data_IF_137903419017
#
_entry.id   IF_137903419017
#
_cell.length_a   1.000
_cell.length_b   1.000
_cell.length_c   1.000
_cell.angle_alpha   90.00
_cell.angle_beta   90.00
_cell.angle_gamma   90.00
#
_symmetry.space_group_name_H-M   'P 1'
#
loop_
_entity.id
_entity.type
_entity.pdbx_description
1 polymer ?
#
# COMPACT_ATOMS: atom_id res chain seq x y z
N UNK A 1 34.19 -39.65 65.60
CA UNK A 1 34.63 -38.91 63.55
C UNK A 1 33.01 -38.61 62.56
N UNK A 2 33.10 -37.24 62.66
CA UNK A 2 31.94 -36.85 62.16
C UNK A 2 32.19 -36.31 60.64
N UNK A 3 31.60 -36.72 59.64
CA UNK A 3 31.32 -36.95 58.65
C UNK A 3 30.69 -35.84 58.56
N UNK A 4 31.49 -34.77 57.64
CA UNK A 4 30.33 -33.15 57.89
C UNK A 4 30.18 -33.55 55.78
N UNK A 5 28.80 -33.46 55.90
CA UNK A 5 28.42 -33.69 53.89
C UNK A 5 28.06 -32.48 53.21
N UNK A 6 28.98 -31.94 52.91
CA UNK A 6 28.65 -30.46 51.86
C UNK A 6 27.60 -30.67 50.71
N UNK A 7 26.59 -30.28 50.91
CA UNK A 7 25.68 -30.21 49.92
C UNK A 7 25.61 -28.92 49.12
N UNK A 8 26.09 -28.96 47.69
CA UNK A 8 26.03 -27.94 46.82
C UNK A 8 24.90 -27.94 46.11
N UNK A 9 24.25 -26.53 46.26
CA UNK A 9 23.27 -26.40 45.32
C UNK A 9 23.69 -25.90 44.12
N UNK A 10 22.67 -26.91 43.17
CA UNK A 10 22.83 -26.93 41.66
C UNK A 10 22.02 -25.86 41.29
N UNK A 11 22.58 -24.60 41.08
CA UNK A 11 21.95 -23.57 40.30
C UNK A 11 21.35 -24.08 39.22
N UNK A 12 20.53 -24.40 38.39
CA UNK A 12 19.87 -24.13 37.26
C UNK A 12 19.61 -23.06 36.56
N UNK A 13 20.72 -22.46 35.66
CA UNK A 13 20.12 -21.31 34.83
C UNK A 13 19.04 -21.62 33.96
N UNK A 14 18.25 -20.75 33.77
CA UNK A 14 17.42 -20.81 32.98
C UNK A 14 17.66 -19.59 31.93
N UNK A 15 18.35 -20.35 31.18
CA UNK A 15 17.89 -19.83 29.60
C UNK A 15 16.59 -19.41 28.89
N UNK A 16 16.17 -17.80 29.33
CA UNK A 16 15.05 -17.59 28.40
C UNK A 16 15.38 -17.50 27.36
N UNK A 17 15.65 -18.40 26.53
CA UNK A 17 16.19 -17.90 24.66
C UNK A 17 14.63 -16.80 24.54
N UNK A 18 15.21 -15.67 24.62
CA UNK A 18 13.66 -15.04 23.90
C UNK A 18 14.15 -14.56 22.59
N UNK A 19 12.76 -15.24 21.93
CA UNK A 19 12.88 -14.37 20.19
C UNK A 19 12.27 -13.50 20.07
N UNK A 20 13.59 -13.13 19.79
CA UNK A 20 13.81 -11.93 19.25
C UNK A 20 13.28 -11.73 17.68
N UNK A 21 11.88 -11.65 17.46
CA UNK A 21 11.81 -11.47 16.43
C UNK A 21 12.32 -10.21 15.45
N UNK A 22 13.56 -10.24 14.55
CA UNK A 22 14.17 -9.71 13.71
C UNK A 22 13.44 -9.27 13.01
N UNK A 23 13.10 -7.73 12.42
CA UNK A 23 12.43 -7.42 11.22
C UNK A 23 13.52 -8.43 9.95
N UNK A 24 12.72 -8.87 9.36
CA UNK A 24 12.98 -9.65 7.54
C UNK A 24 13.80 -8.76 7.14
N UNK A 25 14.93 -9.11 6.60
CA UNK A 25 15.99 -8.51 5.87
C UNK A 25 15.33 -8.20 4.00
N UNK A 26 15.37 -7.10 3.64
CA UNK A 26 15.23 -6.53 2.42
C UNK A 26 14.68 -7.97 1.24
N UNK A 27 16.07 -8.89 1.44
CA UNK A 27 15.44 -10.16 0.56
C UNK A 27 14.89 -11.19 1.05
N UNK A 28 14.51 -11.17 2.35
CA UNK A 28 13.62 -11.93 2.60
C UNK A 28 12.35 -11.77 2.62
N UNK A 29 12.12 -10.06 2.27
CA UNK A 29 11.00 -9.56 2.33
C UNK A 29 10.64 -9.50 0.98
N UNK A 30 11.31 -9.69 -0.10
CA UNK A 30 11.35 -9.96 -1.79
C UNK A 30 10.80 -11.27 -1.76
N UNK A 31 11.75 -12.46 -1.27
CA UNK A 31 11.23 -13.97 -1.43
C UNK A 31 9.57 -13.81 -1.04
N UNK A 32 9.19 -13.14 0.47
CA UNK A 32 7.65 -13.16 0.68
C UNK A 32 6.98 -12.70 -0.17
N UNK A 33 7.45 -11.81 -1.23
CA UNK A 33 6.46 -10.96 -2.07
C UNK A 33 6.06 -12.40 -3.15
N UNK A 34 7.45 -13.17 -3.75
CA UNK A 34 7.44 -13.92 -4.68
C UNK A 34 7.12 -15.65 -4.31
N UNK A 35 6.73 -15.11 -3.02
CA UNK A 35 5.90 -16.43 -2.47
C UNK A 35 4.74 -16.42 -2.71
N UNK A 36 4.33 -15.28 -2.32
CA UNK A 36 2.80 -14.69 -1.98
C UNK A 36 2.11 -14.64 -3.36
N UNK A 37 2.84 -14.48 -4.68
CA UNK A 37 2.43 -14.04 -5.66
C UNK A 37 2.12 -15.48 -6.69
N UNK A 38 1.11 -15.47 -7.44
CA UNK A 38 0.26 -16.37 -8.23
C UNK A 38 1.44 -16.21 -9.13
N UNK A 39 1.71 -18.31 -9.82
CA UNK A 39 2.56 -18.36 -10.48
C UNK A 39 2.55 -18.27 -12.04
N UNK A 40 0.94 -17.75 -12.42
CA UNK A 40 0.54 -16.57 -13.23
C UNK A 40 1.54 -15.48 -13.90
N UNK A 41 2.28 -14.71 -12.55
CA UNK A 41 2.79 -13.25 -12.49
C UNK A 41 4.44 -13.43 -12.71
N UNK A 42 4.42 -12.67 -13.61
CA UNK A 42 5.91 -12.43 -13.54
C UNK A 42 6.49 -10.94 -12.95
N UNK A 43 7.65 -10.66 -12.34
CA UNK A 43 7.91 -9.67 -12.17
C UNK A 43 8.56 -8.54 -13.37
N UNK A 44 7.95 -7.63 -13.77
CA UNK A 44 8.29 -6.54 -14.67
C UNK A 44 8.92 -5.33 -14.10
N UNK A 45 10.27 -4.60 -14.39
CA UNK A 45 10.48 -3.42 -13.77
C UNK A 45 10.04 -2.46 -14.49
N UNK A 46 8.76 -1.44 -14.37
CA UNK A 46 8.63 -0.35 -15.68
C UNK A 46 9.49 0.54 -14.94
N UNK A 47 9.94 1.08 -15.39
CA UNK A 47 11.12 2.09 -16.09
C UNK A 47 10.29 3.78 -16.10
N UNK A 48 10.85 4.68 -15.44
CA UNK A 48 9.96 5.65 -15.59
C UNK A 48 11.38 6.86 -15.80
N UNK A 49 10.63 8.33 -15.67
CA UNK A 49 11.67 9.02 -15.53
C UNK A 49 12.54 9.53 -14.22
N UNK A 50 11.84 8.91 -13.10
CA UNK A 50 12.16 9.30 -11.33
C UNK A 50 12.84 7.95 -11.07
N UNK A 51 11.74 7.03 -11.32
CA UNK A 51 12.08 6.09 -10.20
C UNK A 51 11.96 4.67 -11.33
N UNK A 52 12.28 3.27 -10.93
CA UNK A 52 11.48 2.43 -11.22
C UNK A 52 10.97 1.35 -10.58
N UNK A 53 10.06 0.84 -10.75
CA UNK A 53 8.82 0.90 -10.30
C UNK A 53 8.68 -1.05 -10.39
N UNK A 54 8.42 -2.15 -9.05
CA UNK A 54 8.59 -3.12 -9.63
C UNK A 54 6.73 -3.48 -9.63
N UNK A 55 6.63 -4.28 -10.86
CA UNK A 55 5.06 -4.88 -11.08
C UNK A 55 5.18 -6.17 -11.00
N UNK A 56 3.61 -6.97 -10.81
CA UNK A 56 3.52 -7.91 -11.39
C UNK A 56 2.89 -8.32 -12.50
N UNK A 57 3.05 -8.94 -12.92
CA UNK A 57 2.17 -9.02 -14.60
C UNK A 57 2.25 -10.25 -15.02
N UNK A 58 0.69 -10.51 -15.67
CA UNK A 58 0.59 -11.79 -16.30
C UNK A 58 0.47 -11.57 -17.86
N UNK A 59 0.82 -12.36 -18.88
CA UNK A 59 0.38 -11.97 -20.12
C UNK A 59 -1.17 -12.05 -20.20
N UNK A 60 -1.47 -10.96 -20.69
CA UNK A 60 -3.42 -10.77 -20.81
C UNK A 60 -3.85 -10.21 -21.75
N UNK A 61 -3.81 -11.41 -23.04
CA UNK A 61 -3.94 -11.02 -24.59
C UNK A 61 -5.56 -10.50 -23.81
N UNK A 62 -6.09 -10.89 -23.58
CA UNK A 62 -7.67 -10.42 -23.25
C UNK A 62 -8.03 -9.24 -22.50
N UNK A 63 -6.64 -8.28 -22.28
CA UNK A 63 -7.35 -7.49 -21.43
C UNK A 63 -7.45 -5.96 -22.63
N UNK A 64 -7.47 -6.48 -23.98
CA UNK A 64 -7.51 -5.17 -24.96
C UNK A 64 -9.25 -4.66 -24.48
N UNK A 65 -9.50 -3.37 -24.48
CA UNK A 65 -10.46 -2.98 -24.59
C UNK A 65 -11.47 -2.83 -23.50
N UNK A 66 -10.96 -3.37 -22.35
CA UNK A 66 -11.47 -3.70 -20.64
C UNK A 66 -10.73 -2.66 -20.00
N UNK A 67 -11.38 -2.64 -18.41
CA UNK A 67 -10.88 -2.16 -17.19
C UNK A 67 -9.40 -3.08 -16.73
N UNK A 68 -8.65 -2.17 -16.59
CA UNK A 68 -7.21 -2.61 -16.20
C UNK A 68 -7.08 -2.59 -14.52
N UNK A 69 -7.20 -3.40 -13.56
CA UNK A 69 -7.57 -3.47 -12.12
C UNK A 69 -5.80 -3.30 -11.68
N UNK A 70 -5.19 -2.02 -11.02
CA UNK A 70 -3.78 -1.68 -10.87
C UNK A 70 -4.27 -1.44 -9.31
N UNK A 71 -3.26 -3.12 -8.60
CA UNK A 71 -3.47 -2.77 -7.34
C UNK A 71 -2.04 -1.67 -6.23
N UNK A 72 -2.06 -0.92 -5.65
CA UNK A 72 -0.77 -0.11 -5.77
C UNK A 72 -0.31 -0.11 -4.03
N UNK A 73 0.43 -0.34 -3.75
CA UNK A 73 1.23 -0.87 -2.69
C UNK A 73 1.57 0.32 -1.25
N UNK A 74 0.90 -0.02 -0.16
CA UNK A 74 1.27 0.52 0.76
C UNK A 74 2.96 1.88 1.07
N UNK A 75 2.73 2.11 2.16
CA UNK A 75 4.28 3.05 2.15
C UNK A 75 5.32 1.57 3.10
N UNK A 76 5.35 0.51 3.01
CA UNK A 76 5.92 -0.88 3.18
C UNK A 76 6.58 -0.28 4.75
N UNK A 77 8.02 -0.85 5.03
CA UNK A 77 8.61 -0.77 6.09
C UNK A 77 9.34 0.69 5.99
N UNK A 78 8.46 1.81 6.06
CA UNK A 78 9.57 3.22 6.29
C UNK A 78 9.99 3.62 7.77
N UNK A 79 9.27 3.15 8.70
CA UNK A 79 10.19 3.39 10.03
C UNK A 79 10.00 2.11 10.88
N UNK A 80 11.63 1.65 11.78
CA UNK A 80 11.79 0.94 11.87
C UNK A 80 11.29 0.84 13.64
N UNK A 81 11.41 2.37 13.86
CA UNK A 81 10.57 2.72 15.57
C UNK A 81 10.13 4.65 15.43
N UNK A 82 9.69 4.65 15.88
CA UNK A 82 9.25 6.18 15.94
C UNK A 82 9.89 7.17 15.61
N UNK A 83 11.14 6.74 15.71
CA UNK A 83 12.51 7.55 15.10
C UNK A 83 13.56 6.73 14.50
N UNK A 84 13.51 5.73 14.36
CA UNK A 84 14.29 5.05 13.21
C UNK A 84 13.84 5.19 12.09
N UNK A 85 14.42 5.45 11.00
CA UNK A 85 14.16 5.18 9.61
C UNK A 85 14.25 4.08 8.85
N UNK A 86 13.42 3.02 8.74
CA UNK A 86 13.98 2.32 7.73
C UNK A 86 15.21 2.69 6.56
N UNK A 87 16.23 1.33 6.52
CA UNK A 87 17.22 1.67 4.98
C UNK A 87 16.40 1.31 4.08
N UNK A 88 15.08 0.83 4.12
CA UNK A 88 14.38 0.13 2.88
C UNK A 88 12.99 -0.39 2.55
N UNK A 89 12.50 0.35 2.18
CA UNK A 89 10.88 0.70 2.17
C UNK A 89 10.05 -0.75 1.77
N UNK A 90 10.91 -1.51 1.16
CA UNK A 90 9.89 -2.93 1.73
C UNK A 90 9.35 -3.58 2.11
N UNK A 91 8.09 -3.64 1.92
CA UNK A 91 6.99 -3.87 3.14
C UNK A 91 7.24 -5.68 3.54
N UNK A 92 7.28 -5.26 5.26
CA UNK A 92 7.38 -7.00 5.90
C UNK A 92 5.73 -7.87 5.11
N UNK A 93 4.87 -7.27 4.63
CA UNK A 93 3.16 -7.38 4.42
C UNK A 93 2.86 -6.66 3.23
N UNK A 94 3.47 -7.41 1.97
CA UNK A 94 2.47 -7.10 0.62
C UNK A 94 1.25 -7.06 0.65
N UNK A 95 0.71 -6.21 1.78
CA UNK A 95 -1.12 -6.25 1.41
C UNK A 95 -2.11 -5.53 0.13
N UNK A 96 -1.40 -5.06 -0.41
CA UNK A 96 -2.23 -4.66 -2.04
C UNK A 96 -2.15 -5.83 -2.94
N UNK A 97 -0.59 -6.56 -2.48
CA UNK A 97 -0.72 -7.87 -3.19
C UNK A 97 -1.85 -8.90 -2.70
N UNK A 98 -1.74 -8.71 -1.50
CA UNK A 98 -2.46 -10.47 -0.57
C UNK A 98 -3.97 -10.17 -1.32
N UNK A 99 -4.43 -8.12 -1.15
CA UNK A 99 -6.05 -7.84 -1.81
C UNK A 99 -6.24 -8.37 -3.26
N UNK A 100 -5.21 -8.19 -4.31
CA UNK A 100 -5.27 -8.40 -5.68
C UNK A 100 -4.95 -10.40 -5.71
N UNK A 101 -5.03 -10.98 -4.60
CA UNK A 101 -5.43 -12.34 -4.81
C UNK A 101 -6.81 -12.77 -4.24
N UNK A 102 -7.14 -12.01 -3.62
CA UNK A 102 -8.80 -12.16 -3.62
C UNK A 102 -9.45 -11.82 -4.65
N UNK A 103 -8.88 -11.02 -5.76
CA UNK A 103 -9.92 -10.55 -7.21
C UNK A 103 -9.71 -12.02 -7.71
N UNK A 104 -10.95 -12.36 -8.47
CA UNK A 104 -11.01 -12.85 -9.40
C UNK A 104 -11.15 -12.42 -10.92
N UNK A 105 -11.24 -11.13 -11.06
CA UNK A 105 -10.68 -10.23 -12.45
C UNK A 105 -9.62 -10.51 -12.75
N UNK A 106 -9.61 -11.12 -14.34
CA UNK A 106 -8.41 -11.11 -14.77
C UNK A 106 -7.47 -10.28 -15.24
N UNK A 107 -7.42 -9.05 -15.53
CA UNK A 107 -6.99 -8.06 -16.07
C UNK A 107 -6.77 -6.95 -15.03
N UNK A 108 -5.88 -7.74 -14.25
CA UNK A 108 -5.55 -6.97 -12.94
C UNK A 108 -3.38 -6.97 -13.02
N UNK A 109 -3.24 -6.18 -12.24
CA UNK A 109 -1.43 -5.79 -12.36
C UNK A 109 -1.43 -5.40 -10.54
N UNK A 110 0.09 -5.91 -10.37
CA UNK A 110 0.45 -5.30 -8.75
C UNK A 110 1.62 -4.07 -9.20
N UNK A 111 1.37 -3.26 -8.62
CA UNK A 111 2.36 -2.29 -8.76
C UNK A 111 3.10 -1.59 -7.12
N UNK A 112 4.51 -1.81 -6.90
CA UNK A 112 4.87 -1.31 -5.65
C UNK A 112 5.58 0.21 -6.10
N UNK A 113 5.41 0.22 -4.59
CA UNK A 113 6.09 1.82 -4.46
C UNK A 113 7.29 1.99 -5.03
N UNK A 114 7.85 3.36 -5.31
CA UNK A 114 9.16 3.77 -5.55
C UNK A 114 9.86 3.14 -4.28
N UNK A 115 11.34 2.55 -4.63
CA UNK A 115 12.39 1.80 -3.55
C UNK A 115 12.14 0.89 -3.18
N UNK A 116 10.44 0.57 -3.32
CA UNK A 116 10.10 -1.02 -2.44
C UNK A 116 10.68 -2.40 -3.90
N UNK A 117 11.38 -3.21 -3.15
CA UNK A 117 12.18 -4.43 -3.83
C UNK A 117 13.20 -4.49 -4.70
N UNK A 118 13.27 -3.27 -5.65
CA UNK A 118 14.22 -2.70 -6.35
C UNK A 118 14.19 -1.24 -6.21
N UNK A 119 15.77 -0.65 -7.02
CA UNK A 119 16.36 0.41 -6.20
C UNK A 119 16.30 1.08 -7.62
N UNK A 120 16.41 2.97 -7.47
CA UNK A 120 17.12 3.42 -8.72
C UNK A 120 18.02 4.61 -8.02
N UNK A 121 18.83 5.17 -8.93
CA UNK A 121 19.63 6.29 -8.50
C UNK A 121 19.07 7.10 -7.70
N UNK A 122 17.68 7.56 -7.78
CA UNK A 122 17.22 8.35 -6.85
C UNK A 122 16.55 8.02 -5.59
N UNK A 123 17.00 7.03 -5.49
CA UNK A 123 15.87 6.57 -4.22
C UNK A 123 16.93 6.73 -2.89
N UNK A 124 16.06 7.27 -2.03
CA UNK A 124 16.69 7.74 -0.66
C UNK A 124 15.52 8.19 0.70
N UNK A 125 15.97 8.11 1.59
CA UNK A 125 15.03 7.92 2.61
C UNK A 125 13.99 8.84 2.98
N UNK A 126 14.54 10.05 2.02
CA UNK A 126 13.00 11.00 2.33
C UNK A 126 11.97 10.40 0.94
N UNK A 127 11.75 9.61 0.23
CA UNK A 127 10.94 9.09 -1.18
C UNK A 127 9.69 7.67 -0.18
N UNK A 128 10.33 7.83 1.29
CA UNK A 128 9.80 6.40 1.84
C UNK A 128 9.18 7.22 3.09
N UNK A 129 9.69 8.76 3.68
CA UNK A 129 9.14 9.27 4.47
C UNK A 129 8.98 10.93 4.56
N UNK A 130 9.04 12.27 4.50
CA UNK A 130 8.56 13.65 4.20
C UNK A 130 8.23 13.42 2.74
N UNK A 131 8.42 12.63 1.75
CA UNK A 131 8.29 12.83 0.35
C UNK A 131 8.20 11.91 -0.15
N UNK A 132 7.02 11.13 0.29
CA UNK A 132 6.51 9.33 -0.06
C UNK A 132 5.20 10.19 -1.08
N UNK A 133 4.48 11.15 -1.38
CA UNK A 133 3.86 11.78 -2.34
C UNK A 133 4.02 12.84 -2.79
N UNK A 134 5.30 12.82 -3.32
CA UNK A 134 6.17 13.94 -4.06
C UNK A 134 5.59 14.10 -5.56
N UNK A 135 5.09 15.09 -6.05
CA UNK A 135 4.91 15.11 -7.57
C UNK A 135 5.87 14.01 -8.48
N UNK A 136 7.06 14.17 -8.03
CA UNK A 136 7.77 12.81 -8.98
C UNK A 136 7.39 11.54 -8.61
N UNK A 137 7.00 11.40 -7.14
CA UNK A 137 6.44 9.58 -7.55
C UNK A 137 5.21 9.80 -7.99
N UNK A 138 4.19 10.64 -8.20
CA UNK A 138 2.88 10.72 -8.80
C UNK A 138 3.32 10.42 -10.18
N UNK A 139 4.28 11.04 -11.04
CA UNK A 139 4.59 11.02 -12.20
C UNK A 139 4.71 9.69 -12.59
N UNK A 140 5.66 8.94 -12.09
CA UNK A 140 6.14 7.98 -12.24
C UNK A 140 5.07 7.12 -12.12
N UNK A 141 3.89 6.78 -11.53
CA UNK A 141 2.86 6.09 -11.77
C UNK A 141 2.38 6.85 -13.01
N UNK A 142 2.25 7.78 -13.33
CA UNK A 142 1.15 8.11 -14.31
C UNK A 142 2.14 7.23 -15.59
N UNK A 143 3.47 7.91 -16.08
CA UNK A 143 4.49 7.28 -16.73
C UNK A 143 3.89 5.56 -16.82
N UNK A 144 4.13 5.11 -15.68
CA UNK A 144 4.10 3.53 -15.56
C UNK A 144 2.24 3.12 -16.21
N UNK A 145 1.36 3.71 -16.02
CA UNK A 145 0.40 3.66 -16.58
C UNK A 145 0.02 3.81 -17.88
N UNK A 146 0.99 5.04 -18.16
CA UNK A 146 0.76 4.92 -19.94
C UNK A 146 1.79 3.87 -20.65
N UNK A 147 2.68 3.60 -19.96
CA UNK A 147 3.16 1.96 -20.49
C UNK A 147 2.43 0.79 -20.43
N UNK A 148 1.63 0.81 -19.18
CA UNK A 148 0.06 -0.68 -19.36
C UNK A 148 -0.44 -0.26 -20.54
N UNK A 149 -0.71 1.06 -20.21
CA UNK A 149 -1.87 1.23 -21.73
C UNK A 149 -1.42 0.70 -22.60
N UNK A 150 -0.19 1.50 -22.97
CA UNK A 150 -0.23 1.34 -24.27
C UNK A 150 0.39 -0.76 -24.41
N UNK A 151 0.48 -1.14 -23.89
CA UNK A 151 1.23 -2.87 -23.35
C UNK A 151 -0.12 -3.66 -23.60
N UNK A 152 -0.88 -3.27 -22.70
CA UNK A 152 -2.59 -3.80 -22.71
C UNK A 152 -3.59 -3.59 -24.00
N UNK A 153 -3.44 -2.60 -23.81
CA UNK A 153 -4.30 -1.69 -25.04
C UNK A 153 -6.03 -1.28 -24.11
N UNK A 154 -5.80 -1.21 -22.99
CA UNK A 154 -7.11 -1.52 -21.82
C UNK A 154 -7.88 0.12 -22.48
N UNK A 155 -8.94 -0.55 -21.69
CA UNK A 155 -10.08 1.59 -22.13
C UNK A 155 -9.88 1.98 -20.56
N UNK A 156 -9.69 1.47 -19.17
CA UNK A 156 -9.94 2.10 -18.42
C UNK A 156 -9.04 1.46 -17.43
N UNK A 157 -8.91 2.51 -16.29
CA UNK A 157 -8.20 1.88 -15.11
C UNK A 157 -9.57 1.79 -14.05
N UNK A 158 -8.89 0.73 -12.72
CA UNK A 158 -9.79 0.93 -11.88
C UNK A 158 -8.14 0.78 -11.40
N UNK A 159 -7.80 2.11 -10.03
CA UNK A 159 -6.86 2.42 -9.22
C UNK A 159 -7.21 1.61 -7.93
N UNK A 160 -6.75 0.94 -7.38
CA UNK A 160 -7.07 -0.10 -6.01
C UNK A 160 -5.58 0.29 -5.54
N UNK A 161 -5.86 1.10 -4.35
CA UNK A 161 -4.78 1.91 -2.89
C UNK A 161 -4.95 1.27 -1.51
N UNK A 162 -3.93 0.47 -1.28
CA UNK A 162 -3.78 0.22 0.73
C UNK A 162 -2.94 1.16 0.94
N UNK A 163 -3.48 1.74 2.26
CA UNK A 163 -2.67 2.96 2.93
C UNK A 163 -2.18 3.71 2.18
N UNK A 164 -0.58 4.38 2.17
CA UNK A 164 -0.31 5.38 1.63
C UNK A 164 -0.41 5.23 -0.31
N UNK A 165 -0.40 3.71 -0.37
CA UNK A 165 -1.10 3.25 -2.06
C UNK A 165 -2.57 4.08 -2.04
N UNK A 166 -3.18 4.43 -0.88
CA UNK A 166 -4.49 4.92 -1.29
C UNK A 166 -4.27 6.30 -1.43
N UNK A 167 -3.62 6.90 -1.04
CA UNK A 167 -3.14 8.75 -1.34
C UNK A 167 -2.76 8.68 -2.88
N UNK A 168 -1.96 7.62 -3.05
CA UNK A 168 -1.35 7.90 -4.24
C UNK A 168 -2.07 7.37 -5.57
N UNK A 169 -3.20 6.33 -5.70
CA UNK A 169 -4.56 6.05 -6.23
C UNK A 169 -5.23 7.20 -6.59
N UNK A 170 -5.67 7.86 -5.36
CA UNK A 170 -6.03 8.94 -5.59
C UNK A 170 -5.45 10.79 -6.33
N UNK A 171 -4.32 10.56 -5.65
CA UNK A 171 -3.33 11.76 -6.48
C UNK A 171 -3.45 11.53 -8.23
N UNK A 172 -3.28 10.15 -8.47
CA UNK A 172 -2.76 9.74 -9.80
C UNK A 172 -4.19 9.94 -10.52
N UNK A 173 -5.41 9.13 -10.45
CA UNK A 173 -6.76 9.69 -10.69
C UNK A 173 -7.09 11.27 -10.48
N UNK A 174 -6.91 11.88 -10.11
CA UNK A 174 -6.90 13.58 -10.01
C UNK A 174 -6.31 13.83 -11.28
N UNK A 175 -5.31 13.31 -11.73
CA UNK A 175 -4.64 13.68 -13.00
C UNK A 175 -5.51 13.23 -14.21
N UNK A 176 -5.69 11.77 -14.18
CA UNK A 176 -6.42 11.36 -15.24
C UNK A 176 -7.61 11.60 -15.53
N UNK A 177 -7.92 11.42 -16.72
CA UNK A 177 -9.18 10.62 -17.48
C UNK A 177 -9.76 9.88 -17.60
N UNK A 178 -8.66 8.56 -17.54
CA UNK A 178 -8.89 7.12 -17.83
C UNK A 178 -9.45 6.11 -16.48
N UNK A 179 -9.25 6.79 -15.69
CA UNK A 179 -9.31 6.33 -14.71
C UNK A 179 -10.76 6.45 -14.56
N UNK A 180 -11.39 5.15 -14.42
CA UNK A 180 -12.96 4.81 -14.03
C UNK A 180 -13.27 4.77 -12.54
N UNK A 181 -12.43 4.31 -11.57
CA UNK A 181 -12.97 3.38 -10.56
C UNK A 181 -11.74 3.91 -9.67
N UNK A 182 -11.82 4.71 -8.59
CA UNK A 182 -10.96 4.31 -7.50
C UNK A 182 -11.51 4.14 -6.03
N UNK A 183 -10.65 2.92 -5.75
CA UNK A 183 -10.85 2.03 -4.51
C UNK A 183 -9.68 2.13 -3.38
N UNK A 184 -9.87 2.32 -2.20
CA UNK A 184 -8.85 2.54 -1.09
C UNK A 184 -9.23 1.53 0.04
N UNK A 185 -8.46 0.99 0.33
CA UNK A 185 -8.14 0.20 1.64
C UNK A 185 -7.55 0.73 2.74
N UNK A 186 -8.44 0.99 3.61
CA UNK A 186 -7.37 1.71 4.98
C UNK A 186 -6.30 2.98 4.56
N UNK A 187 -7.00 3.94 3.23
CA UNK A 187 -6.31 4.85 2.63
C UNK A 187 -6.41 6.30 2.95
N UNK A 188 -4.78 6.21 3.44
CA UNK A 188 -4.38 7.55 4.10
C UNK A 188 -4.66 8.90 2.86
N UNK A 189 -5.90 9.62 2.86
CA UNK A 189 -6.58 10.31 1.68
C UNK A 189 -6.84 12.30 2.47
N UNK A 190 -5.83 12.26 3.83
CA UNK A 190 -5.91 13.24 3.92
C UNK A 190 -4.82 13.49 5.06
N UNK A 191 -3.32 13.78 4.71
CA UNK A 191 -2.09 14.02 4.63
C UNK A 191 -1.78 14.64 5.98
N UNK A 192 -2.52 16.29 5.73
CA UNK A 192 -2.80 16.70 6.44
C UNK A 192 -3.21 16.72 8.02
N UNK A 193 -4.33 16.33 7.76
CA UNK A 193 -4.80 15.64 8.91
C UNK A 193 -4.65 14.28 9.80
N UNK A 194 -3.73 13.43 9.01
CA UNK A 194 -2.99 12.37 9.28
C UNK A 194 -1.73 13.39 9.96
N UNK A 195 -0.87 14.01 9.87
CA UNK A 195 0.26 14.27 10.59
C UNK A 195 -0.09 14.97 11.97
N UNK A 196 -1.24 15.79 11.86
CA UNK A 196 -1.56 16.37 13.21
C UNK A 196 -2.36 15.48 14.13
N UNK A 197 -3.13 14.59 13.85
CA UNK A 197 -3.52 13.69 14.60
C UNK A 197 -2.79 13.12 15.06
N UNK A 198 -1.47 12.33 14.25
CA UNK A 198 -0.33 11.56 15.21
C UNK A 198 0.93 12.17 15.71
N UNK A 199 0.83 13.85 15.60
CA UNK A 199 2.00 14.62 16.20
C UNK A 199 2.80 14.05 15.86
N UNK A 200 2.92 14.39 14.49
CA UNK A 200 3.99 14.01 13.75
C UNK A 200 4.27 15.34 12.76
N UNK A 201 5.78 15.50 12.16
CA UNK A 201 6.11 16.14 10.90
C UNK A 201 4.92 16.49 10.01
N UNK A 202 4.87 17.15 9.52
CA UNK A 202 4.31 17.72 7.88
C UNK A 202 5.09 17.05 7.21
N UNK A 203 4.54 16.96 6.01
CA UNK A 203 4.91 16.15 4.57
C UNK A 203 5.54 17.07 3.88
N UNK A 204 6.19 17.29 4.29
CA UNK A 204 5.99 19.58 3.36
C UNK A 204 6.44 19.04 1.82
N UNK A 205 6.96 17.96 1.46
CA UNK A 205 7.33 18.03 -0.56
C UNK A 205 6.06 17.20 -1.01
N UNK A 206 4.76 16.36 0.04
CA UNK A 206 3.84 15.11 -0.51
C UNK A 206 2.72 16.16 -0.47
N UNK A 207 2.32 15.73 -1.88
CA UNK A 207 0.95 16.41 -2.33
C UNK A 207 -0.30 15.60 -1.16
N UNK A 208 -1.56 16.39 -1.12
CA UNK A 208 -2.86 15.62 -0.52
C UNK A 208 -3.40 15.50 -1.01
N UNK A 209 -4.32 14.35 -0.93
CA UNK A 209 -5.23 13.92 -1.85
C UNK A 209 -6.72 15.07 -1.54
N UNK A 210 -6.61 15.63 -0.47
CA UNK A 210 -7.93 16.56 0.08
C UNK A 210 -7.95 17.41 -0.86
N UNK A 211 -7.05 17.86 -0.78
CA UNK A 211 -7.08 19.21 -1.59
C UNK A 211 -7.21 18.95 -2.94
N UNK A 212 -7.30 17.79 -3.73
CA UNK A 212 -8.09 17.54 -5.37
C UNK A 212 -9.36 17.01 -5.42
N UNK A 213 -9.92 17.52 -4.24
CA UNK A 213 -11.47 16.95 -4.01
C UNK A 213 -12.24 17.14 -5.36
N UNK A 214 -11.84 18.43 -5.94
CA UNK A 214 -12.97 19.08 -7.04
C UNK A 214 -12.14 17.89 -8.47
N UNK A 215 -11.35 17.48 -8.56
CA UNK A 215 -10.69 16.84 -9.78
C UNK A 215 -11.43 15.39 -9.58
N UNK A 216 -11.57 14.75 -8.32
CA UNK A 216 -12.27 13.36 -7.76
C UNK A 216 -13.93 13.32 -7.74
N UNK A 217 -14.27 14.40 -7.90
CA UNK A 217 -15.98 14.40 -7.53
C UNK A 217 -16.37 13.68 -9.18
N UNK A 218 -16.35 13.56 -9.74
CA UNK A 218 -16.51 12.68 -11.23
C UNK A 218 -16.31 11.05 -11.65
N UNK A 219 -15.13 10.90 -10.58
CA UNK A 219 -14.26 9.65 -10.36
C UNK A 219 -15.52 8.84 -9.75
N UNK A 220 -16.14 7.41 -9.88
CA UNK A 220 -16.32 6.67 -8.96
C UNK A 220 -15.87 5.67 -7.86
N UNK A 221 -15.87 6.33 -6.72
CA UNK A 221 -14.75 6.29 -5.56
C UNK A 221 -15.66 4.85 -4.11
N UNK A 222 -14.80 4.02 -3.84
CA UNK A 222 -15.15 2.86 -2.89
C UNK A 222 -14.11 3.08 -1.74
N UNK A 223 -14.22 3.26 -0.72
CA UNK A 223 -13.42 3.81 0.45
C UNK A 223 -13.83 2.66 1.29
N UNK A 224 -12.61 1.67 1.51
CA UNK A 224 -12.86 0.59 2.94
C UNK A 224 -11.92 0.78 4.01
N UNK A 225 -12.87 1.26 5.24
CA UNK A 225 -12.15 1.50 6.35
C UNK A 225 -12.56 0.98 7.63
N UNK A 226 -11.09 0.80 8.26
CA UNK A 226 -11.22 -0.16 9.41
C UNK A 226 -11.84 0.21 11.06
N UNK A 227 -12.37 -0.09 11.30
CA UNK A 227 -13.20 0.11 12.29
C UNK A 227 -11.92 0.26 13.89
N UNK A 228 -10.84 -0.46 13.48
CA UNK A 228 -10.34 -0.52 14.49
C UNK A 228 -8.41 -0.24 14.34
N UNK A 229 -8.63 0.43 12.98
CA UNK A 229 -7.67 1.08 12.47
C UNK A 229 -6.97 2.10 13.35
N UNK A 230 -5.94 2.33 14.15
CA UNK A 230 -5.19 3.57 14.70
C UNK A 230 -4.30 4.00 14.25
N UNK A 231 -3.72 3.70 12.97
CA UNK A 231 -2.99 4.21 11.99
C UNK A 231 -3.76 5.16 10.96
N UNK A 232 -4.47 4.57 10.39
CA UNK A 232 -5.29 5.71 9.61
C UNK A 232 -6.74 5.82 10.18
N UNK A 233 -6.99 6.45 11.02
CA UNK A 233 -8.48 6.07 11.78
C UNK A 233 -9.08 7.11 10.84
N UNK A 234 -10.28 6.16 10.93
CA UNK A 234 -11.85 7.01 9.84
C UNK A 234 -12.03 8.33 9.84
N UNK A 235 -10.97 9.36 10.80
CA UNK A 235 -11.27 10.97 10.80
C UNK A 235 -10.40 11.12 9.46
N UNK A 236 -9.30 10.54 8.66
CA UNK A 236 -8.59 10.86 7.95
C UNK A 236 -9.55 10.51 6.47
N UNK A 237 -10.28 9.66 6.32
CA UNK A 237 -11.82 9.30 5.49
C UNK A 237 -12.67 10.73 5.78
N UNK A 238 -13.19 10.76 7.04
CA UNK A 238 -14.32 12.03 7.32
C UNK A 238 -13.55 13.50 6.51
N UNK A 239 -12.30 13.68 7.35
CA UNK A 239 -11.49 14.74 6.59
C UNK A 239 -11.72 15.10 5.47
N UNK A 240 -11.29 14.10 4.46
CA UNK A 240 -11.08 13.72 3.21
C UNK A 240 -12.81 14.35 2.29
N UNK A 241 -13.84 13.65 2.76
CA UNK A 241 -15.15 13.27 2.34
C UNK A 241 -15.81 14.86 2.65
N UNK A 242 -15.17 15.25 4.03
CA UNK A 242 -16.24 16.64 4.18
C UNK A 242 -15.52 17.72 3.04
N UNK A 243 -14.61 17.68 2.21
CA UNK A 243 -14.00 18.85 1.29
C UNK A 243 -15.02 18.72 -0.22
N UNK A 244 -15.75 17.53 -0.41
CA UNK A 244 -16.12 17.48 -1.88
C UNK A 244 -17.78 17.83 -1.92
N UNK A 245 -18.15 18.75 -2.56
CA UNK A 245 -19.15 19.21 -2.83
C UNK A 245 -20.53 18.31 -3.59
N UNK A 246 -19.90 17.57 -4.26
CA UNK A 246 -20.60 16.20 -4.82
C UNK A 246 -20.08 15.08 -4.05
N UNK A 247 -21.22 14.24 -3.71
CA UNK A 247 -20.77 13.15 -2.86
C UNK A 247 -21.40 11.96 -3.40
N UNK A 248 -21.91 11.97 -4.54
CA UNK A 248 -23.11 10.97 -5.07
C UNK A 248 -22.21 10.13 -6.12
N UNK A 249 -21.21 10.38 -6.13
CA UNK A 249 -20.01 9.07 -6.33
C UNK A 249 -18.95 8.11 -5.17
N UNK A 250 -19.03 8.96 -4.37
CA UNK A 250 -18.10 8.33 -3.49
C UNK A 250 -19.35 7.37 -2.27
N UNK A 251 -18.90 5.97 -2.49
CA UNK A 251 -19.50 4.95 -1.48
C UNK A 251 -18.30 4.70 -0.43
N UNK A 252 -18.28 4.49 0.75
CA UNK A 252 -17.88 4.15 1.94
C UNK A 252 -18.37 3.07 3.00
N UNK A 253 -17.31 2.21 3.02
CA UNK A 253 -18.16 1.09 3.94
C UNK A 253 -17.07 0.48 5.16
N UNK A 254 -17.59 0.29 6.08
CA UNK A 254 -16.59 0.06 7.46
C UNK A 254 -16.83 -1.50 7.80
N UNK A 255 -15.57 -1.92 8.34
CA UNK A 255 -15.33 -3.41 8.52
C UNK A 255 -14.24 -3.45 9.58
N UNK A 256 -14.57 -4.38 10.50
CA UNK A 256 -13.60 -5.33 11.51
C UNK A 256 -12.41 -5.24 11.13
N UNK A 257 -11.66 -4.15 11.28
CA UNK A 257 -10.31 -5.01 10.81
C UNK A 257 -9.08 -3.58 10.85
N UNK A 258 -7.81 -3.94 11.32
CA UNK A 258 -6.89 -3.08 11.85
C UNK A 258 -6.53 -2.63 11.11
N UNK A 259 -5.20 -1.58 10.64
CA UNK A 259 -4.51 -1.15 9.65
C UNK A 259 -4.42 -2.27 9.18
N UNK A 260 -3.23 -3.32 9.81
CA UNK A 260 -2.33 -4.48 8.93
C UNK A 260 -2.81 -5.68 8.84
N UNK A 261 -4.10 -5.89 9.50
CA UNK A 261 -4.66 -6.97 9.58
C UNK A 261 -6.19 -7.18 9.26
N UNK A 262 -6.58 -8.41 8.21
CA UNK A 262 -8.22 -8.54 8.29
C UNK A 262 -8.93 -8.71 7.24
N UNK A 263 -8.04 -7.74 5.92
CA UNK A 263 -8.47 -6.81 5.00
C UNK A 263 -9.36 -7.79 3.86
N UNK A 264 -8.14 -9.55 3.58
CA UNK A 264 -8.80 -9.84 2.65
C UNK A 264 -9.92 -10.90 2.18
N UNK A 265 -10.70 -11.27 3.15
CA UNK A 265 -11.84 -11.53 3.49
C UNK A 265 -13.05 -10.30 3.02
N UNK A 266 -12.88 -9.39 4.40
CA UNK A 266 -13.98 -8.30 4.21
C UNK A 266 -13.59 -7.66 2.37
N UNK A 267 -12.57 -7.72 1.93
CA UNK A 267 -12.39 -7.03 0.29
C UNK A 267 -12.61 -8.12 -0.51
N UNK A 268 -12.61 -9.14 -0.46
CA UNK A 268 -13.02 -10.78 -1.18
C UNK A 268 -14.87 -10.49 -1.20
N UNK A 269 -15.38 -10.03 0.20
CA UNK A 269 -16.71 -9.83 -0.18
C UNK A 269 -17.21 -8.38 -1.25
N UNK A 270 -16.82 -7.53 -0.15
CA UNK A 270 -16.95 -6.37 -1.19
C UNK A 270 -16.92 -6.33 -2.90
N UNK A 271 -15.32 -6.98 -3.07
CA UNK A 271 -15.70 -7.22 -4.61
C UNK A 271 -16.61 -8.24 -5.29
N UNK A 272 -17.28 -9.21 -4.51
CA UNK A 272 -18.58 -10.30 -4.99
C UNK A 272 -20.00 -9.19 -4.36
N UNK A 273 -19.99 -8.41 -4.19
CA UNK A 273 -21.12 -7.58 -3.84
C UNK A 273 -21.30 -5.91 -4.84
N UNK A 274 -20.08 -5.59 -4.93
CA UNK A 274 -19.82 -4.54 -5.67
C UNK A 274 -19.17 -4.78 -7.33
N UNK A 275 -18.81 -5.54 -7.63
CA UNK A 275 -18.22 -5.70 -8.97
C UNK A 275 -18.10 -7.42 -9.55
N UNK A 276 -19.34 -7.53 -9.82
CA UNK A 276 -19.92 -9.19 -10.53
C UNK A 276 -19.69 -8.39 -11.69
#
# INVERSE_FOLDING_TARGET
MNICSYLFPLSIAFIVSGCLSSIPTPQERKASLLLLKNQEFSEVDIQTSSFNLLSLQKNQKNCKDKDLRVYIEGDGLAWITRNTISSDPTPVNPTALKLMNQDKYECKIYLARPCQYITSSECNSSYWTSNRFDNRVIKSYDESLNKLKNSYKNRSFTLIGYSGGGAVASLVSAQRKDVSKLITVAGNLDINKWTTMHNISKLDKSLNPADYSKNLENIEQYHLIGNQDDIIPKDIFLSYYSKFKKKDKINYFYFDATHNCCWEEPYKKFLLDKFK
#
